data_IF_486750792032
#
_entry.id   IF_486750792032
#
_cell.length_a   1.000
_cell.length_b   1.000
_cell.length_c   1.000
_cell.angle_alpha   90.00
_cell.angle_beta   90.00
_cell.angle_gamma   90.00
#
_symmetry.space_group_name_H-M   'P 1'
#
loop_
_entity.id
_entity.type
_entity.pdbx_description
1 polymer ?
#
# COMPACT_ATOMS: atom_id res chain seq x y z
N UNK A 1 34.34 -58.49 -45.57
CA UNK A 1 33.27 -57.71 -45.56
C UNK A 1 31.87 -57.65 -44.98
N UNK A 2 31.35 -56.81 -43.72
CA UNK A 2 31.85 -55.72 -43.29
C UNK A 2 30.63 -55.27 -41.96
N UNK A 3 31.71 -55.82 -41.01
CA UNK A 3 31.11 -55.42 -40.01
C UNK A 3 31.64 -54.18 -39.36
N UNK A 4 32.70 -53.56 -40.22
CA UNK A 4 32.92 -52.40 -39.68
C UNK A 4 32.33 -51.18 -40.45
N UNK A 5 31.95 -52.01 -42.29
CA UNK A 5 31.19 -51.19 -42.49
C UNK A 5 29.92 -50.79 -41.92
N UNK A 6 29.43 -51.78 -40.91
CA UNK A 6 27.79 -51.84 -40.57
C UNK A 6 27.71 -50.97 -39.02
N UNK A 7 28.78 -51.45 -38.19
CA UNK A 7 29.32 -50.33 -37.40
C UNK A 7 29.79 -48.65 -37.23
N UNK A 8 30.47 -48.33 -38.99
CA UNK A 8 30.73 -47.31 -39.93
C UNK A 8 29.13 -46.72 -39.91
N UNK A 9 28.29 -47.48 -40.38
CA UNK A 9 26.49 -46.81 -40.90
C UNK A 9 25.95 -46.81 -39.64
N UNK A 10 26.21 -47.14 -38.10
CA UNK A 10 25.87 -47.25 -37.21
C UNK A 10 26.14 -46.21 -36.58
N UNK A 11 27.27 -45.79 -36.75
CA UNK A 11 27.98 -44.56 -36.49
C UNK A 11 27.65 -43.24 -37.36
N UNK A 12 27.16 -43.24 -38.30
CA UNK A 12 26.91 -42.05 -39.25
C UNK A 12 25.11 -42.03 -38.79
N UNK A 13 24.40 -42.88 -38.46
CA UNK A 13 23.04 -42.69 -38.44
C UNK A 13 23.08 -42.11 -36.92
N UNK A 14 23.59 -42.10 -35.89
CA UNK A 14 23.81 -42.25 -34.81
C UNK A 14 24.15 -40.80 -34.68
N UNK A 15 25.08 -40.30 -35.74
CA UNK A 15 25.67 -38.83 -35.42
C UNK A 15 24.60 -37.77 -36.44
N UNK A 16 23.73 -38.29 -36.88
CA UNK A 16 22.81 -37.49 -37.52
C UNK A 16 21.61 -36.97 -36.65
N UNK A 17 21.02 -38.40 -35.97
CA UNK A 17 20.40 -38.30 -34.67
C UNK A 17 20.80 -37.40 -34.08
N UNK A 18 22.06 -37.67 -33.10
CA UNK A 18 22.54 -35.89 -32.39
C UNK A 18 22.36 -35.01 -32.58
N UNK A 19 22.68 -34.74 -34.34
CA UNK A 19 22.44 -33.48 -34.55
C UNK A 19 21.18 -32.51 -34.78
N UNK A 20 20.19 -33.95 -35.26
CA UNK A 20 18.60 -33.29 -35.45
C UNK A 20 18.40 -33.57 -33.58
N UNK A 21 18.36 -33.88 -32.68
CA UNK A 21 18.25 -33.76 -31.54
C UNK A 21 18.62 -32.27 -31.06
N UNK A 22 20.11 -31.87 -31.41
CA UNK A 22 20.94 -30.63 -31.02
C UNK A 22 20.38 -29.69 -31.51
N UNK A 23 19.59 -29.64 -33.09
CA UNK A 23 19.09 -28.61 -33.56
C UNK A 23 17.48 -28.60 -33.06
N UNK A 24 16.95 -29.27 -32.33
CA UNK A 24 15.22 -29.29 -31.70
C UNK A 24 15.75 -28.65 -30.59
N UNK A 25 16.66 -28.75 -29.63
CA UNK A 25 17.45 -28.32 -28.63
C UNK A 25 17.46 -27.32 -28.42
N UNK A 26 18.58 -26.77 -29.37
CA UNK A 26 18.30 -25.26 -29.75
C UNK A 26 17.61 -24.23 -29.99
N UNK A 27 16.40 -25.21 -30.98
CA UNK A 27 15.52 -24.47 -31.52
C UNK A 27 14.54 -24.47 -30.48
N UNK A 28 14.21 -24.91 -29.45
CA UNK A 28 13.51 -24.79 -28.28
C UNK A 28 14.39 -24.04 -27.46
N UNK A 29 15.12 -23.82 -27.31
CA UNK A 29 16.44 -22.92 -26.44
C UNK A 29 16.22 -21.47 -27.43
N UNK A 30 16.29 -21.36 -28.54
CA UNK A 30 16.00 -20.21 -29.43
C UNK A 30 14.36 -19.71 -29.17
N UNK A 31 13.65 -20.58 -29.29
CA UNK A 31 12.11 -20.03 -28.80
C UNK A 31 11.87 -19.95 -27.97
N UNK A 32 12.13 -20.45 -27.03
CA UNK A 32 12.20 -20.18 -25.60
C UNK A 32 12.87 -18.65 -25.19
N UNK A 33 14.08 -18.45 -25.74
CA UNK A 33 14.89 -17.37 -25.79
C UNK A 33 14.27 -16.65 -26.41
N UNK A 34 13.42 -16.41 -27.62
CA UNK A 34 12.41 -15.53 -28.09
C UNK A 34 11.42 -15.20 -27.72
N UNK A 35 10.82 -16.28 -26.73
CA UNK A 35 9.73 -16.09 -25.86
C UNK A 35 9.69 -15.35 -24.60
N UNK A 36 11.36 -15.78 -24.10
CA UNK A 36 11.31 -14.97 -22.83
C UNK A 36 12.09 -13.44 -23.08
N UNK A 37 12.51 -13.14 -24.86
CA UNK A 37 13.23 -12.03 -25.06
C UNK A 37 12.50 -11.04 -25.26
N UNK A 38 11.22 -10.86 -25.09
CA UNK A 38 10.25 -9.96 -24.41
C UNK A 38 11.00 -9.37 -22.86
N UNK A 39 12.22 -9.45 -22.94
CA UNK A 39 13.54 -8.62 -21.72
C UNK A 39 12.53 -8.05 -20.56
N UNK A 40 11.64 -8.64 -19.65
CA UNK A 40 11.75 -8.68 -18.49
C UNK A 40 12.80 -8.27 -17.50
N UNK A 41 13.59 -6.62 -18.46
CA UNK A 41 14.25 -6.64 -17.46
C UNK A 41 14.28 -6.67 -15.89
N UNK A 42 15.35 -7.63 -15.67
CA UNK A 42 15.39 -8.60 -14.07
C UNK A 42 16.36 -7.37 -13.22
N UNK A 43 16.21 -5.90 -13.74
CA UNK A 43 17.11 -4.69 -12.81
C UNK A 43 15.28 -4.48 -12.53
N UNK A 44 14.23 -4.27 -13.69
CA UNK A 44 13.52 -3.19 -13.36
C UNK A 44 12.56 -3.94 -12.33
N UNK A 45 12.31 -5.60 -12.54
CA UNK A 45 11.44 -6.64 -11.82
C UNK A 45 12.42 -6.19 -10.16
N UNK A 46 13.71 -6.25 -9.76
CA UNK A 46 14.01 -5.84 -8.79
C UNK A 46 13.72 -4.87 -7.94
N UNK A 47 13.75 -3.90 -8.60
CA UNK A 47 13.31 -2.56 -8.48
C UNK A 47 11.98 -2.17 -7.95
N UNK A 48 11.29 -2.71 -8.69
CA UNK A 48 9.39 -3.10 -8.81
C UNK A 48 9.45 -4.18 -7.68
N UNK A 49 10.10 -5.17 -7.25
CA UNK A 49 10.10 -5.77 -5.68
C UNK A 49 10.71 -5.03 -4.76
N UNK A 50 11.45 -4.50 -5.00
CA UNK A 50 12.10 -3.51 -3.87
C UNK A 50 11.22 -2.21 -3.74
N UNK A 51 11.00 -1.78 -4.39
CA UNK A 51 9.67 -0.14 -4.43
C UNK A 51 8.98 -0.60 -3.34
N UNK A 52 7.96 -2.42 -3.74
CA UNK A 52 7.18 -2.80 -3.11
C UNK A 52 7.25 -3.45 -1.88
N UNK A 53 8.11 -3.57 -1.49
CA UNK A 53 9.02 -4.24 0.17
C UNK A 53 9.09 -2.93 0.64
N UNK A 54 9.75 -1.86 0.53
CA UNK A 54 9.79 -0.54 1.09
C UNK A 54 8.83 0.43 0.76
N UNK A 55 7.54 0.42 0.45
CA UNK A 55 6.39 0.66 0.64
C UNK A 55 5.53 0.57 1.30
N UNK A 56 6.50 0.64 2.90
CA UNK A 56 5.56 0.81 3.75
C UNK A 56 5.17 1.68 4.76
N UNK A 57 4.52 2.19 5.30
CA UNK A 57 4.37 3.38 6.28
C UNK A 57 3.46 2.36 7.59
N UNK A 58 4.77 2.86 8.67
CA UNK A 58 4.52 2.60 10.03
C UNK A 58 3.27 3.55 10.36
N UNK A 59 2.43 2.82 11.37
CA UNK A 59 1.43 3.19 11.88
C UNK A 59 2.26 3.64 13.15
N UNK A 60 1.52 4.93 13.64
CA UNK A 60 2.46 5.48 14.86
C UNK A 60 1.46 5.73 15.98
N UNK A 61 0.13 6.14 16.17
CA UNK A 61 -0.63 6.37 16.67
C UNK A 61 -1.92 6.31 16.08
N UNK A 62 -3.18 6.28 16.63
CA UNK A 62 -4.61 6.09 16.11
C UNK A 62 -5.39 7.12 17.22
N UNK A 63 -5.95 8.29 17.30
CA UNK A 63 -6.71 8.91 17.80
C UNK A 63 -8.07 9.27 17.40
N UNK A 64 -8.84 8.95 17.59
CA UNK A 64 -10.48 9.49 17.53
C UNK A 64 -11.04 10.79 18.68
N UNK A 65 -11.94 11.56 17.77
CA UNK A 65 -12.60 12.60 18.49
C UNK A 65 -14.60 12.27 18.56
N UNK A 66 -14.74 12.18 20.33
CA UNK A 66 -16.15 11.53 20.17
C UNK A 66 -16.93 12.66 19.94
N UNK A 67 -17.89 12.37 19.27
CA UNK A 67 -19.32 14.11 18.41
C UNK A 67 -20.53 13.28 18.74
N UNK A 68 -21.30 13.83 19.39
CA UNK A 68 -23.10 13.71 19.67
C UNK A 68 -23.22 13.62 17.93
N UNK A 69 -23.79 12.01 17.46
CA UNK A 69 -23.98 12.00 16.23
C UNK A 69 -25.39 11.61 15.91
N UNK A 70 -26.95 11.96 15.88
CA UNK A 70 -27.98 11.50 15.98
C UNK A 70 -28.11 10.62 17.71
N UNK A 71 -28.17 11.67 18.54
CA UNK A 71 -28.12 11.82 19.99
C UNK A 71 -27.05 10.30 20.73
N UNK A 72 -26.29 10.35 20.10
CA UNK A 72 -25.86 8.95 20.77
C UNK A 72 -23.97 9.53 20.66
N UNK A 73 -23.18 9.48 21.28
CA UNK A 73 -21.49 9.67 21.35
C UNK A 73 -20.98 8.56 20.73
N UNK A 74 -20.56 8.80 19.66
CA UNK A 74 -20.00 8.24 19.15
C UNK A 74 -18.46 8.62 18.28
N UNK A 75 -17.35 8.14 17.96
CA UNK A 75 -16.35 7.94 17.49
C UNK A 75 -16.69 8.68 15.94
N UNK A 76 -16.47 10.08 15.15
CA UNK A 76 -16.76 9.91 13.95
C UNK A 76 -15.28 10.61 13.30
N UNK A 77 -14.51 11.56 13.81
CA UNK A 77 -13.29 11.87 13.15
C UNK A 77 -12.13 10.79 13.94
N UNK A 78 -11.32 10.64 12.88
CA UNK A 78 -10.38 9.48 13.13
C UNK A 78 -8.73 10.71 12.33
N UNK A 79 -7.63 10.72 13.27
CA UNK A 79 -6.44 10.49 13.13
C UNK A 79 -5.40 9.60 12.88
N UNK A 80 -5.09 9.04 12.29
CA UNK A 80 -3.79 7.83 11.68
C UNK A 80 -2.41 8.19 11.41
N UNK A 81 -1.73 8.96 12.48
CA UNK A 81 -0.32 9.59 12.35
C UNK A 81 0.18 8.26 11.38
N UNK A 82 1.15 8.42 10.62
CA UNK A 82 1.51 7.72 9.74
C UNK A 82 3.58 8.25 9.35
N UNK A 83 3.75 7.14 9.62
CA UNK A 83 5.35 7.91 8.87
C UNK A 83 6.13 6.73 8.13
N UNK A 84 6.78 6.83 7.19
CA UNK A 84 7.33 5.81 5.92
C UNK A 84 8.49 5.30 7.30
N UNK A 85 8.36 3.86 6.38
CA UNK A 85 9.80 2.79 7.33
C UNK A 85 11.21 3.36 7.06
N UNK A 86 11.40 4.04 5.51
CA UNK A 86 12.47 4.02 5.02
C UNK A 86 12.40 5.38 3.70
N UNK A 87 13.32 6.04 3.56
CA UNK A 87 13.47 7.09 2.83
C UNK A 87 13.61 6.68 1.24
N UNK A 88 11.91 6.74 1.07
CA UNK A 88 11.57 6.43 -0.71
C UNK A 88 10.29 7.38 -0.78
N UNK A 89 10.01 7.59 -2.54
CA UNK A 89 9.06 8.07 -2.56
C UNK A 89 7.44 7.28 -2.72
N UNK A 90 6.90 7.29 -1.64
CA UNK A 90 5.40 7.05 -1.49
C UNK A 90 4.17 8.24 -2.18
N UNK A 91 4.05 7.69 -3.40
CA UNK A 91 2.91 8.69 -3.65
C UNK A 91 1.67 8.26 -2.92
N UNK A 92 1.24 9.43 -2.30
CA UNK A 92 -0.28 9.07 -1.39
C UNK A 92 -1.59 8.86 -2.32
N UNK A 93 -1.65 9.86 -3.83
CA UNK A 93 -2.69 9.73 -4.36
C UNK A 93 -3.60 8.58 -4.84
N UNK A 94 -2.43 7.32 -4.77
CA UNK A 94 -3.30 6.58 -5.31
C UNK A 94 -3.89 5.68 -3.74
N UNK A 95 -3.41 6.00 -2.76
CA UNK A 95 -3.72 5.02 -1.29
C UNK A 95 -5.22 4.94 -1.44
N UNK A 96 -5.48 3.84 -0.88
CA UNK A 96 -7.12 3.79 -0.68
C UNK A 96 -6.79 2.97 1.14
N UNK A 97 -8.18 3.84 1.72
CA UNK A 97 -8.26 3.29 3.18
C UNK A 97 -9.65 2.34 3.46
N UNK A 98 -9.59 0.69 3.41
CA UNK A 98 -11.26 -0.28 3.93
C UNK A 98 -11.21 0.47 5.46
N UNK A 99 -12.59 0.34 5.42
CA UNK A 99 -13.30 0.89 6.85
C UNK A 99 -13.77 -0.50 7.33
N UNK A 100 -13.68 -1.29 7.92
CA UNK A 100 -15.19 -2.43 8.04
C UNK A 100 -15.32 -2.57 10.00
N UNK A 101 -16.33 -2.77 10.25
CA UNK A 101 -17.56 -2.82 11.68
C UNK A 101 -17.78 -4.35 11.85
N UNK A 102 -17.16 -5.01 10.57
CA UNK A 102 -17.93 -6.59 10.41
C UNK A 102 -19.00 -6.52 9.64
N UNK A 103 -19.87 -5.57 9.80
CA UNK A 103 -21.26 -5.42 9.16
C UNK A 103 -20.94 -4.56 7.70
N UNK A 104 -20.52 -3.34 7.70
CA UNK A 104 -20.11 -2.72 6.74
C UNK A 104 -18.90 -2.64 6.27
N UNK A 105 -18.86 -2.52 4.60
CA UNK A 105 -17.08 -1.97 4.45
C UNK A 105 -17.15 -0.97 3.56
N UNK A 106 -16.27 -0.37 3.92
CA UNK A 106 -16.38 1.05 3.16
C UNK A 106 -14.78 1.60 2.67
N UNK A 107 -14.71 1.76 1.56
CA UNK A 107 -13.32 1.97 0.52
C UNK A 107 -13.38 3.82 0.91
N UNK A 108 -12.32 4.39 1.29
CA UNK A 108 -12.05 6.04 1.04
C UNK A 108 -10.65 6.16 0.35
N UNK A 109 -10.93 7.47 -0.49
CA UNK A 109 -10.11 7.70 -0.84
C UNK A 109 -9.42 8.72 -0.67
N UNK A 110 -8.15 9.43 -1.33
CA UNK A 110 -7.48 10.30 -0.90
C UNK A 110 -8.54 11.54 -1.93
N UNK A 111 -8.63 12.50 -1.31
CA UNK A 111 -9.51 14.15 -2.01
C UNK A 111 -8.46 14.74 -2.99
N UNK A 112 -7.26 14.46 -2.56
CA UNK A 112 -6.14 15.36 -2.97
C UNK A 112 -5.72 16.88 -2.49
N UNK A 113 -6.29 16.85 -0.75
CA UNK A 113 -6.06 17.79 -0.17
C UNK A 113 -5.18 17.77 1.19
N UNK A 114 -4.10 17.90 1.08
CA UNK A 114 -2.56 17.82 2.13
C UNK A 114 -2.22 19.05 2.51
N UNK A 115 -2.78 19.50 3.58
CA UNK A 115 -2.12 20.54 4.73
C UNK A 115 -1.26 20.26 6.14
N UNK A 116 -0.12 21.30 6.05
CA UNK A 116 0.66 21.21 7.09
C UNK A 116 -0.41 21.76 9.05
N UNK A 117 -0.02 20.83 9.74
CA UNK A 117 -0.95 21.24 10.75
C UNK A 117 -0.66 22.18 11.34
N UNK A 118 0.93 22.64 11.37
CA UNK A 118 1.17 23.88 12.00
C UNK A 118 0.99 24.33 13.39
N UNK A 119 0.29 25.05 14.07
CA UNK A 119 0.30 25.57 15.50
C UNK A 119 -1.10 25.33 15.97
N UNK A 120 -2.18 24.83 14.69
CA UNK A 120 -3.33 24.24 15.12
C UNK A 120 -3.46 22.90 16.13
N UNK A 121 -4.55 22.74 16.69
CA UNK A 121 -5.03 21.10 17.14
C UNK A 121 -5.58 20.64 15.99
N UNK A 122 -5.29 18.98 16.01
CA UNK A 122 -5.54 18.10 15.25
C UNK A 122 -7.10 18.37 14.41
N UNK A 123 -7.41 18.04 15.74
CA UNK A 123 -9.81 18.12 15.42
C UNK A 123 -9.96 19.77 15.95
N UNK A 124 -9.33 20.68 15.42
CA UNK A 124 -10.07 22.18 15.27
C UNK A 124 -9.32 22.06 13.89
N UNK A 125 -8.88 21.58 13.41
CA UNK A 125 -8.23 22.18 11.83
C UNK A 125 -9.55 22.49 10.55
N UNK A 126 -9.29 23.45 10.22
CA UNK A 126 -10.12 23.55 8.76
C UNK A 126 -10.29 22.69 7.73
N UNK A 127 -9.37 21.72 7.78
CA UNK A 127 -9.37 20.51 6.59
C UNK A 127 -10.62 19.71 7.07
N UNK A 128 -11.18 19.87 8.77
CA UNK A 128 -12.54 19.13 8.64
C UNK A 128 -13.61 19.20 7.96
N UNK A 129 -13.35 20.70 7.69
CA UNK A 129 -14.54 21.23 6.87
C UNK A 129 -14.37 20.91 5.47
N UNK A 130 -13.52 20.22 4.83
CA UNK A 130 -13.11 20.19 3.21
C UNK A 130 -13.51 18.69 3.47
N UNK A 131 -13.76 17.86 4.51
CA UNK A 131 -13.55 16.20 4.25
C UNK A 131 -15.01 16.02 4.00
N UNK A 132 -15.45 15.16 3.61
CA UNK A 132 -16.94 14.27 3.03
C UNK A 132 -16.47 12.67 3.44
N UNK A 133 -17.92 12.18 3.98
CA UNK A 133 -17.69 10.78 4.23
C UNK A 133 -16.66 9.31 3.61
N UNK A 134 -16.84 10.13 2.35
CA UNK A 134 -16.01 9.30 1.25
C UNK A 134 -14.61 9.34 1.26
N UNK A 135 -14.04 10.43 1.44
CA UNK A 135 -12.50 10.77 1.73
C UNK A 135 -11.63 10.89 2.75
N UNK A 136 -10.50 11.18 2.37
CA UNK A 136 -9.51 11.17 3.78
C UNK A 136 -8.50 12.23 3.07
N UNK A 137 -8.01 13.12 3.69
CA UNK A 137 -6.78 14.24 3.91
C UNK A 137 -5.68 13.51 4.39
N UNK A 138 -4.94 14.79 4.02
CA UNK A 138 -3.27 14.48 4.90
C UNK A 138 -3.00 15.95 5.85
N UNK A 139 -2.46 15.66 6.82
CA UNK A 139 -1.97 16.53 7.81
C UNK A 139 -0.43 16.47 7.85
N UNK A 140 0.57 17.16 7.64
CA UNK A 140 1.55 17.07 7.63
C UNK A 140 1.98 17.36 9.01
N UNK A 141 2.72 17.12 10.01
CA UNK A 141 3.32 17.28 11.17
C UNK A 141 4.87 17.50 11.09
N UNK A 142 5.81 17.38 10.11
CA UNK A 142 7.25 17.11 9.93
C UNK A 142 7.28 16.33 8.41
N UNK A 143 7.66 17.99 7.81
CA UNK A 143 7.93 17.69 6.30
C UNK A 143 8.67 19.00 5.73
N UNK A 144 10.06 18.90 6.07
CA UNK A 144 11.39 19.56 5.84
C UNK A 144 11.20 20.35 4.39
N UNK A 145 11.02 19.13 2.96
CA UNK A 145 10.78 19.90 1.83
C UNK A 145 9.07 19.87 1.71
N UNK A 146 8.53 20.26 2.04
CA UNK A 146 6.98 20.36 1.57
C UNK A 146 6.56 19.43 0.61
N UNK A 147 6.72 18.36 0.95
CA UNK A 147 6.61 16.93 -0.31
C UNK A 147 5.46 16.54 -0.21
N UNK A 148 4.85 16.47 0.79
CA UNK A 148 3.73 15.97 1.02
C UNK A 148 2.41 16.77 0.96
N UNK A 149 2.68 18.40 1.15
CA UNK A 149 2.33 19.45 1.12
C UNK A 149 1.83 19.82 -0.71
N UNK A 150 3.02 19.89 -0.96
CA UNK A 150 3.17 20.07 -2.62
C UNK A 150 2.93 19.48 -3.36
N UNK A 151 2.76 17.88 -3.15
CA UNK A 151 3.15 16.49 -4.07
C UNK A 151 2.59 15.73 -4.07
N UNK A 152 1.81 15.49 -2.85
CA UNK A 152 1.20 14.70 -2.14
C UNK A 152 2.33 13.27 -1.93
N UNK A 153 3.62 13.59 -1.42
CA UNK A 153 4.57 12.47 -1.78
C UNK A 153 5.09 12.63 -0.14
N UNK A 154 5.39 11.38 0.53
CA UNK A 154 6.47 11.00 1.63
C UNK A 154 7.53 10.55 1.06
N UNK A 155 8.51 11.35 1.27
CA UNK A 155 9.55 10.90 0.84
C UNK A 155 11.11 10.51 1.70
N UNK A 156 11.30 11.29 3.04
CA UNK A 156 12.07 11.01 3.75
C UNK A 156 11.49 10.16 4.86
N UNK A 157 12.20 9.35 5.58
CA UNK A 157 12.24 8.79 7.19
C UNK A 157 11.82 9.95 8.01
N UNK A 158 12.23 11.54 7.76
CA UNK A 158 11.66 11.75 9.05
C UNK A 158 10.05 12.31 8.90
N UNK A 159 9.78 12.53 7.43
CA UNK A 159 8.43 12.44 7.40
C UNK A 159 7.07 12.20 7.92
N UNK A 160 6.24 12.99 8.48
CA UNK A 160 4.85 12.55 9.46
C UNK A 160 4.10 12.88 9.31
N UNK A 161 2.84 12.20 9.06
CA UNK A 161 1.55 12.91 8.80
C UNK A 161 0.28 12.25 9.47
N UNK A 162 -0.65 12.78 9.56
CA UNK A 162 -2.01 12.24 9.86
C UNK A 162 -2.68 12.09 8.90
N UNK A 163 -2.94 10.57 8.80
CA UNK A 163 -4.33 10.54 7.70
C UNK A 163 -5.60 11.23 8.95
N UNK A 164 -6.26 11.93 7.95
CA UNK A 164 -7.38 12.59 8.69
C UNK A 164 -8.63 12.11 7.86
N UNK A 165 -9.63 11.43 8.69
CA UNK A 165 -11.19 10.80 7.67
C UNK A 165 -12.16 11.25 9.08
N UNK A 166 -13.21 11.08 8.28
CA UNK A 166 -14.78 11.20 9.24
C UNK A 166 -15.52 9.74 8.40
N UNK A 167 -15.73 8.91 10.04
CA UNK A 167 -16.54 7.76 9.61
C UNK A 167 -17.81 8.24 9.15
N UNK A 168 -18.35 7.65 8.37
CA UNK A 168 -19.84 7.42 7.89
C UNK A 168 -20.53 6.70 8.96
N UNK A 169 -21.81 7.83 9.40
CA UNK A 169 -22.76 7.48 10.45
C UNK A 169 -22.84 6.20 10.46
N UNK A 170 -23.20 5.17 9.40
CA UNK A 170 -22.98 3.62 9.54
C UNK A 170 -21.45 2.48 10.11
N UNK A 171 -20.95 3.55 10.20
CA UNK A 171 -19.60 2.54 10.67
C UNK A 171 -19.14 3.46 11.80
N UNK A 172 -19.38 4.46 12.26
CA UNK A 172 -19.57 5.62 13.42
C UNK A 172 -19.32 4.30 14.72
N UNK A 173 -18.45 4.15 15.80
CA UNK A 173 -18.15 3.44 16.69
C UNK A 173 -18.50 4.51 17.68
N UNK A 174 -19.46 3.79 18.39
CA UNK A 174 -19.51 3.99 19.79
C UNK A 174 -18.16 3.26 20.38
N UNK A 175 -18.66 3.29 22.21
CA UNK A 175 -18.11 2.95 23.37
C UNK A 175 -17.99 1.49 23.08
N UNK A 176 -17.11 0.28 23.29
CA UNK A 176 -17.33 -0.41 23.28
C UNK A 176 -17.53 -1.31 21.46
N UNK A 177 -17.27 -0.89 20.73
CA UNK A 177 -17.42 -1.10 19.32
C UNK A 177 -16.14 -1.03 18.94
N UNK A 178 -15.86 -2.07 17.77
CA UNK A 178 -14.65 -1.94 16.78
C UNK A 178 -14.59 -2.10 15.50
N UNK A 179 -13.80 -1.18 15.16
CA UNK A 179 -13.34 -0.83 13.55
C UNK A 179 -12.05 -1.41 12.91
N UNK A 180 -12.17 -2.06 12.06
CA UNK A 180 -10.96 -2.32 11.22
C UNK A 180 -10.37 -1.40 10.40
N UNK A 181 -9.72 -1.08 9.83
CA UNK A 181 -8.84 0.20 9.50
C UNK A 181 -7.57 -0.50 8.68
N UNK A 182 -8.04 -0.52 7.16
CA UNK A 182 -6.72 -1.47 5.93
C UNK A 182 -5.92 -0.13 5.21
N UNK A 183 -5.24 0.44 5.42
CA UNK A 183 -4.58 0.72 4.52
C UNK A 183 -3.85 0.43 3.35
N UNK A 184 -3.73 0.26 2.21
CA UNK A 184 -3.52 0.05 0.85
C UNK A 184 -2.52 1.52 0.04
N UNK A 185 -1.51 0.73 -0.37
CA UNK A 185 -0.18 1.40 -1.08
C UNK A 185 -0.67 0.88 -2.20
N UNK A 186 -0.11 1.97 -3.66
CA UNK A 186 -0.12 1.53 -4.72
C UNK A 186 1.12 2.27 -5.08
N UNK A 187 2.21 1.40 -5.43
CA UNK A 187 3.12 0.27 -5.00
C UNK A 187 3.19 0.32 -3.47
N UNK A 188 3.32 -0.97 -3.23
CA UNK A 188 3.18 -1.16 -1.58
C UNK A 188 2.45 -2.20 -0.90
N UNK A 189 2.84 -2.50 0.38
CA UNK A 189 2.25 -3.43 1.65
C UNK A 189 1.53 -2.43 2.37
N UNK A 190 -0.18 -3.30 1.78
CA UNK A 190 -1.02 -3.15 2.74
C UNK A 190 -1.06 -3.25 4.44
N UNK A 191 -1.78 -2.48 5.19
CA UNK A 191 -1.49 -3.03 6.61
C UNK A 191 -2.91 -2.66 6.93
N UNK A 192 -3.36 -3.51 7.91
CA UNK A 192 -5.01 -3.67 8.70
C UNK A 192 -4.60 -3.44 10.43
N UNK A 193 -4.99 -2.59 10.91
CA UNK A 193 -5.34 -2.56 12.32
C UNK A 193 -6.42 -2.15 12.77
N UNK A 194 -6.89 -2.63 13.87
CA UNK A 194 -8.06 -2.75 14.62
C UNK A 194 -8.03 -2.02 15.50
N UNK A 195 -8.65 -1.05 15.71
CA UNK A 195 -9.39 -0.33 16.68
C UNK A 195 -10.24 -0.17 17.74
N UNK A 196 -10.32 -0.33 18.91
CA UNK A 196 -11.76 -0.25 20.19
C UNK A 196 -12.00 1.02 20.44
N UNK A 197 -12.95 1.19 20.46
CA UNK A 197 -13.25 2.48 20.90
C UNK A 197 -13.38 2.46 22.52
N UNK A 198 -13.05 3.15 23.11
CA UNK A 198 -12.75 3.47 24.57
C UNK A 198 -13.58 3.77 25.65
N UNK A 199 -14.21 3.82 27.08
CA UNK A 199 -15.03 4.78 27.77
C UNK A 199 -14.90 6.25 27.21
N UNK A 200 -16.15 6.68 26.83
CA UNK A 200 -16.18 8.42 26.13
C UNK A 200 -15.87 9.15 27.72
N UNK A 201 -14.57 9.23 28.22
CA UNK A 201 -14.81 9.98 29.44
C UNK A 201 -13.77 10.95 28.87
N UNK A 202 -13.41 10.96 28.38
CA UNK A 202 -12.90 12.95 27.16
C UNK A 202 -13.72 12.44 25.59
N UNK A 203 -13.79 13.40 25.22
CA UNK A 203 -13.48 14.21 24.31
C UNK A 203 -12.58 13.44 22.97
N UNK A 204 -11.51 13.27 23.41
CA UNK A 204 -10.78 13.02 22.51
C UNK A 204 -9.71 11.68 23.28
N UNK A 205 -9.65 10.84 22.01
CA UNK A 205 -9.42 9.53 22.72
C UNK A 205 -8.19 8.95 21.74
N UNK A 206 -7.26 7.94 22.71
CA UNK A 206 -6.18 6.85 21.77
C UNK A 206 -6.77 5.41 21.12
N UNK A 207 -7.15 5.12 20.42
CA UNK A 207 -7.59 3.67 19.71
C UNK A 207 -6.53 2.85 19.29
N UNK A 208 -5.18 3.01 19.04
CA UNK A 208 -4.42 2.27 18.90
C UNK A 208 -2.90 3.30 19.36
N UNK A 209 -2.09 2.68 20.37
CA UNK A 209 -0.63 3.09 20.72
C UNK A 209 0.33 2.79 19.85
#
# INVERSE_FOLDING_TARGET
>A
MDDSAKLGTIGVILLLLFILIGTVSASVLVTISEDTSEEYDLDTMVDEVIDEVCSYLQIKHVIGKYEMVQDEQKINKIGILIKPFVSQNIDISHMTIGLSNGEYYYMIFFNGVAESLRSSSLFEHPIWSSLDQGSFSLLSTIDDDNSIVDLHLINKYTDMAFIVLQLPDGIAIKNGDYLEVTILLSPGMGRTIYLEAPLSLKNVVTLYP
#
